data_IF_765613847978
#
_entry.id   IF_765613847978
#
_cell.length_a   1.000
_cell.length_b   1.000
_cell.length_c   1.000
_cell.angle_alpha   90.00
_cell.angle_beta   90.00
_cell.angle_gamma   90.00
#
_symmetry.space_group_name_H-M   'P 1'
#
loop_
_entity.id
_entity.type
_entity.pdbx_description
1 polymer ?
#
# COMPACT_ATOMS: atom_id res chain seq x y z
N UNK A 1 17.61 -5.56 -26.45
CA UNK A 1 16.36 -6.01 -25.65
C UNK A 1 15.60 -6.04 -27.53
N UNK A 2 15.71 -7.03 -28.12
CA UNK A 2 15.18 -7.24 -29.37
C UNK A 2 13.34 -7.16 -29.65
N UNK A 3 13.04 -6.34 -30.27
CA UNK A 3 11.63 -5.87 -30.16
C UNK A 3 11.06 -6.87 -31.01
N UNK A 4 10.82 -8.04 -29.82
CA UNK A 4 10.04 -9.00 -30.25
C UNK A 4 8.25 -8.52 -30.15
N UNK A 5 7.87 -8.38 -31.53
CA UNK A 5 6.08 -7.69 -32.02
C UNK A 5 5.58 -8.62 -30.69
N UNK A 6 4.59 -8.41 -31.46
CA UNK A 6 3.16 -8.74 -30.58
C UNK A 6 2.61 -10.28 -31.07
N UNK A 7 3.01 -11.45 -31.07
CA UNK A 7 2.34 -12.63 -31.30
C UNK A 7 0.64 -12.98 -30.30
N UNK A 8 0.15 -14.21 -31.15
CA UNK A 8 -0.71 -15.03 -30.29
C UNK A 8 -0.59 -14.94 -28.91
N UNK A 9 0.68 -15.72 -28.19
CA UNK A 9 0.95 -16.60 -27.34
C UNK A 9 1.60 -15.06 -26.39
N UNK A 10 2.07 -14.31 -26.70
CA UNK A 10 1.75 -13.41 -26.07
C UNK A 10 0.97 -12.22 -25.49
N UNK A 11 -0.04 -11.98 -26.96
CA UNK A 11 -1.39 -11.82 -26.47
C UNK A 11 -2.29 -12.32 -25.32
N UNK A 12 -2.41 -13.65 -25.71
CA UNK A 12 -2.98 -14.49 -24.67
C UNK A 12 -2.39 -14.95 -23.32
N UNK A 13 -1.12 -14.57 -23.08
CA UNK A 13 -0.62 -14.45 -22.11
C UNK A 13 -0.30 -12.96 -20.83
N UNK A 14 -0.55 -12.08 -21.32
CA UNK A 14 -1.20 -10.77 -21.10
C UNK A 14 -2.38 -10.66 -20.91
N UNK A 15 -3.36 -11.32 -21.29
CA UNK A 15 -4.60 -11.31 -21.13
C UNK A 15 -5.17 -12.17 -19.93
N UNK A 16 -4.10 -13.05 -19.73
CA UNK A 16 -3.98 -13.99 -18.59
C UNK A 16 -3.56 -13.54 -17.09
N UNK A 17 -2.74 -12.33 -17.47
CA UNK A 17 -2.06 -12.49 -16.08
C UNK A 17 -2.92 -11.89 -14.60
N UNK A 18 -4.23 -11.39 -15.17
CA UNK A 18 -5.05 -11.31 -13.82
C UNK A 18 -5.42 -12.58 -13.13
N UNK A 19 -5.27 -13.41 -13.50
CA UNK A 19 -5.25 -15.01 -12.79
C UNK A 19 -4.02 -14.75 -11.65
N UNK A 20 -3.21 -14.47 -12.19
CA UNK A 20 -1.91 -13.92 -11.01
C UNK A 20 -1.59 -12.97 -9.80
N UNK A 21 -2.24 -12.03 -10.34
CA UNK A 21 -2.82 -10.62 -9.50
C UNK A 21 -3.85 -11.24 -8.81
N UNK A 22 -4.88 -11.71 -9.03
CA UNK A 22 -6.40 -12.58 -8.19
C UNK A 22 -5.65 -13.42 -7.53
N UNK A 23 -4.89 -14.05 -7.60
CA UNK A 23 -4.08 -15.20 -6.87
C UNK A 23 -3.41 -14.43 -5.77
N UNK A 24 -2.53 -13.65 -6.09
CA UNK A 24 -1.82 -13.15 -4.92
C UNK A 24 -2.56 -11.59 -4.00
N UNK A 25 -3.93 -11.45 -4.60
CA UNK A 25 -4.43 -10.63 -3.93
C UNK A 25 -5.75 -11.50 -2.93
N UNK A 26 -5.99 -13.10 -3.14
CA UNK A 26 -6.04 -13.83 -2.40
C UNK A 26 -5.49 -14.27 -1.25
N UNK A 27 -4.69 -14.45 -1.38
CA UNK A 27 -3.28 -14.77 -0.26
C UNK A 27 -3.07 -13.74 0.93
N UNK A 28 -3.10 -12.58 -0.02
CA UNK A 28 -2.69 -11.44 0.69
C UNK A 28 -4.70 -10.98 1.73
N UNK A 29 -5.08 -10.56 1.23
CA UNK A 29 -6.59 -10.75 1.65
C UNK A 29 -6.73 -11.69 2.91
N UNK A 30 -6.57 -12.69 2.45
CA UNK A 30 -6.57 -14.11 3.45
C UNK A 30 -5.69 -14.14 4.17
N UNK A 31 -4.51 -13.41 4.32
CA UNK A 31 -3.67 -13.03 5.65
C UNK A 31 -2.65 -14.42 5.40
N UNK A 32 -2.75 -15.49 4.65
CA UNK A 32 -2.17 -16.37 4.27
C UNK A 32 -0.55 -16.32 5.00
N UNK A 33 0.21 -15.56 4.37
CA UNK A 33 1.53 -15.45 4.64
C UNK A 33 1.85 -15.49 6.06
N UNK A 34 0.81 -14.32 6.57
CA UNK A 34 0.94 -13.65 7.79
C UNK A 34 0.69 -15.40 8.99
N UNK A 35 -0.39 -15.81 8.35
CA UNK A 35 -0.46 -17.11 9.11
C UNK A 35 0.71 -18.38 9.39
N UNK A 36 0.91 -18.38 8.38
CA UNK A 36 2.25 -19.07 8.02
C UNK A 36 3.46 -18.67 9.07
N UNK A 37 3.66 -17.02 8.63
CA UNK A 37 4.66 -16.92 9.75
C UNK A 37 6.42 -17.32 8.88
N UNK A 38 6.77 -18.12 10.56
CA UNK A 38 7.88 -18.60 10.04
C UNK A 38 7.90 -19.77 10.30
N UNK A 39 6.51 -20.65 10.55
CA UNK A 39 6.40 -22.14 10.59
C UNK A 39 6.37 -22.63 9.03
N UNK A 40 5.87 -24.04 9.72
CA UNK A 40 5.29 -24.85 8.23
C UNK A 40 4.66 -25.71 8.55
N UNK A 41 3.37 -25.46 7.87
CA UNK A 41 1.75 -25.75 8.58
C UNK A 41 1.35 -26.69 7.17
N UNK A 42 0.63 -27.54 7.70
CA UNK A 42 -0.12 -28.64 6.79
C UNK A 42 -1.82 -27.79 6.12
N UNK A 43 -1.67 -28.55 4.88
CA UNK A 43 -3.40 -27.83 4.52
C UNK A 43 -4.18 -27.30 5.97
N UNK A 44 -4.63 -29.01 6.16
CA UNK A 44 -5.75 -28.46 7.44
C UNK A 44 -5.77 -27.42 8.51
N UNK A 45 -4.45 -27.66 8.86
CA UNK A 45 -4.16 -26.42 9.88
C UNK A 45 -4.23 -24.98 9.76
N UNK A 46 -3.94 -24.64 7.90
CA UNK A 46 -3.87 -23.80 7.41
C UNK A 46 -5.43 -22.92 6.92
N UNK A 47 -6.41 -24.34 6.81
CA UNK A 47 -8.02 -24.11 6.29
C UNK A 47 -8.84 -23.98 7.54
N UNK A 48 -8.27 -24.44 8.70
CA UNK A 48 -8.94 -24.24 10.13
C UNK A 48 -9.03 -22.95 10.45
N UNK A 49 -7.94 -22.50 10.47
CA UNK A 49 -7.04 -21.29 10.71
C UNK A 49 -7.68 -19.80 10.36
N UNK A 50 -7.56 -20.29 8.66
CA UNK A 50 -8.83 -19.23 7.87
C UNK A 50 -10.25 -19.61 8.11
N UNK A 51 -10.64 -20.90 8.51
CA UNK A 51 -12.05 -20.86 8.53
C UNK A 51 -12.28 -20.90 7.09
N UNK A 52 -11.67 -21.49 5.95
CA UNK A 52 -11.91 -21.79 4.98
C UNK A 52 -12.22 -23.23 4.69
N UNK A 53 -12.65 -23.57 3.25
CA UNK A 53 -12.77 -24.91 2.50
C UNK A 53 -11.17 -25.72 2.54
N UNK A 54 -11.49 -26.67 2.78
CA UNK A 54 -9.65 -27.54 2.94
C UNK A 54 -9.88 -27.85 1.29
N UNK A 55 -10.19 -27.84 0.32
CA UNK A 55 -9.79 -27.82 -1.31
C UNK A 55 -9.58 -26.85 -1.90
N UNK A 56 -10.88 -25.40 -1.70
CA UNK A 56 -10.13 -24.59 -1.98
C UNK A 56 -8.73 -23.75 -1.32
N UNK A 57 -8.85 -23.84 -0.07
CA UNK A 57 -7.69 -23.79 0.42
C UNK A 57 -5.85 -24.40 -0.43
N UNK A 58 -6.26 -25.95 -0.32
CA UNK A 58 -5.35 -26.34 -0.62
C UNK A 58 -5.18 -25.67 -2.38
N UNK A 59 -6.07 -25.67 -3.17
CA UNK A 59 -6.42 -25.10 -4.51
C UNK A 59 -5.36 -23.69 -4.51
N UNK A 60 -5.51 -22.65 -3.60
CA UNK A 60 -4.67 -21.61 -3.53
C UNK A 60 -3.52 -22.08 -3.13
N UNK A 61 -2.78 -22.79 -1.92
CA UNK A 61 -1.62 -22.75 -1.86
C UNK A 61 -0.97 -23.32 -2.74
N UNK A 62 -1.26 -24.08 -3.68
CA UNK A 62 -0.61 -24.93 -4.93
C UNK A 62 -0.42 -23.87 -6.04
N UNK A 63 -1.89 -22.96 -6.00
CA UNK A 63 -1.11 -22.01 -7.01
C UNK A 63 -0.26 -20.68 -6.21
N UNK A 64 -0.21 -20.21 -5.04
CA UNK A 64 0.77 -19.63 -4.73
C UNK A 64 2.30 -20.13 -4.63
N UNK A 65 1.78 -21.81 -4.64
CA UNK A 65 3.69 -21.92 -4.51
C UNK A 65 4.43 -22.57 -6.05
N UNK A 66 2.97 -22.66 -6.81
CA UNK A 66 3.82 -22.35 -8.66
C UNK A 66 4.20 -21.01 -8.81
N UNK A 67 3.81 -20.26 -8.18
CA UNK A 67 3.94 -18.73 -8.38
C UNK A 67 5.55 -17.78 -7.81
N UNK A 68 6.14 -19.47 -7.12
CA UNK A 68 6.96 -19.33 -6.24
C UNK A 68 7.21 -18.22 -4.70
N UNK A 69 5.87 -17.82 -4.37
CA UNK A 69 5.53 -17.54 -3.39
C UNK A 69 5.58 -17.88 -1.89
N UNK A 70 5.35 -19.48 -1.70
CA UNK A 70 5.17 -20.70 -0.91
C UNK A 70 6.15 -21.11 -1.42
N UNK A 71 6.82 -22.00 -0.43
CA UNK A 71 7.68 -23.83 -0.43
C UNK A 71 6.60 -24.64 0.06
N UNK A 72 6.68 -26.04 -0.38
CA UNK A 72 5.98 -26.87 -0.65
C UNK A 72 6.81 -27.77 0.16
N UNK A 73 7.08 -28.62 1.37
CA UNK A 73 7.80 -29.95 1.25
C UNK A 73 6.54 -30.95 2.12
N UNK A 74 6.42 -32.32 0.79
CA UNK A 74 5.52 -33.27 1.28
C UNK A 74 4.26 -32.46 1.13
N UNK A 75 3.32 -32.49 2.34
CA UNK A 75 2.00 -32.03 2.95
C UNK A 75 2.36 -30.36 3.08
N UNK A 76 3.39 -30.20 3.53
CA UNK A 76 3.37 -28.92 4.61
C UNK A 76 3.77 -27.41 3.27
N UNK A 77 3.48 -26.67 3.63
CA UNK A 77 3.06 -24.94 3.21
C UNK A 77 3.96 -24.36 4.11
N UNK A 78 5.36 -23.56 3.53
CA UNK A 78 5.99 -22.64 4.36
C UNK A 78 6.09 -21.04 3.58
N UNK A 79 6.50 -20.15 3.80
CA UNK A 79 6.86 -18.76 2.98
C UNK A 79 8.30 -19.38 2.56
N UNK A 80 8.45 -18.40 1.54
CA UNK A 80 9.99 -17.98 0.56
C UNK A 80 10.40 -16.99 1.64
N UNK A 81 11.55 -16.38 1.92
CA UNK A 81 12.03 -15.96 2.17
C UNK A 81 11.93 -14.25 1.59
N UNK A 82 11.10 -14.33 0.37
CA UNK A 82 10.75 -12.94 0.00
C UNK A 82 9.42 -13.05 0.84
N UNK A 83 8.24 -13.42 0.75
CA UNK A 83 7.07 -13.85 1.30
C UNK A 83 6.99 -13.49 2.34
N UNK A 84 8.11 -14.16 3.49
CA UNK A 84 8.08 -13.35 4.73
C UNK A 84 8.26 -12.22 5.07
N UNK A 85 9.32 -11.94 4.66
CA UNK A 85 9.73 -10.16 4.46
C UNK A 85 8.75 -9.28 3.59
N UNK A 86 8.21 -9.67 2.36
CA UNK A 86 6.88 -8.78 1.97
C UNK A 86 5.48 -9.09 1.83
N UNK A 87 5.11 -10.55 2.59
CA UNK A 87 3.88 -10.04 2.45
C UNK A 87 3.12 -11.32 3.91
N UNK A 88 3.79 -10.94 4.94
CA UNK A 88 3.45 -10.79 6.30
C UNK A 88 3.67 -9.30 6.92
N UNK A 89 2.07 -9.32 7.80
CA UNK A 89 1.84 -8.42 8.64
C UNK A 89 2.66 -7.79 9.32
N UNK A 90 3.21 -8.37 10.30
CA UNK A 90 4.89 -8.00 11.19
C UNK A 90 6.30 -7.84 10.85
N UNK A 91 6.06 -8.27 9.30
CA UNK A 91 7.65 -7.50 8.65
C UNK A 91 7.52 -6.10 8.58
N UNK A 92 9.08 -5.54 8.85
CA UNK A 92 9.17 -3.91 8.31
C UNK A 92 8.62 -4.22 7.11
N UNK A 93 9.22 -4.56 5.83
CA UNK A 93 8.77 -4.70 4.38
C UNK A 93 7.64 -4.78 4.19
N UNK A 94 6.36 -4.87 4.82
CA UNK A 94 4.96 -5.37 4.37
C UNK A 94 4.53 -4.50 3.29
N UNK A 95 4.50 -4.63 2.34
CA UNK A 95 3.73 -4.45 0.99
C UNK A 95 2.21 -5.01 0.97
N UNK A 96 1.71 -5.51 1.52
CA UNK A 96 0.18 -5.95 1.27
C UNK A 96 -0.77 -4.58 1.27
N UNK A 97 -0.47 -3.86 2.25
CA UNK A 97 -1.66 -2.74 1.88
C UNK A 97 -1.89 -2.32 0.68
N UNK A 98 -0.49 -2.33 -0.23
CA UNK A 98 -0.60 -1.68 -1.96
C UNK A 98 -0.79 -2.60 -2.66
N UNK A 99 -1.19 -3.76 -2.48
CA UNK A 99 -1.44 -5.00 -2.82
C UNK A 99 -2.95 -4.92 -2.38
N UNK A 100 -3.83 -5.14 -1.54
CA UNK A 100 -4.78 -5.04 -0.99
C UNK A 100 -5.44 -3.62 -1.64
N UNK A 101 -4.88 -2.15 -2.02
CA UNK A 101 -5.25 -1.26 -2.69
C UNK A 101 -5.39 -1.64 -3.95
N UNK A 102 -4.45 -2.50 -5.15
CA UNK A 102 -4.82 -2.74 -6.62
C UNK A 102 -6.17 -3.77 -6.42
N UNK A 103 -6.27 -4.88 -4.98
CA UNK A 103 -7.14 -5.49 -5.24
C UNK A 103 -8.54 -4.72 -5.19
N UNK A 104 -8.52 -3.31 -4.51
CA UNK A 104 -10.20 -2.83 -4.38
C UNK A 104 -10.05 -2.06 -6.17
N UNK A 105 -8.92 -1.97 -6.55
CA UNK A 105 -9.40 -0.81 -8.07
C UNK A 105 -9.67 -2.00 -9.13
N UNK A 106 -9.24 -3.33 -9.12
CA UNK A 106 -9.63 -3.92 -9.87
C UNK A 106 -10.70 -4.06 -10.62
N UNK A 107 -12.13 -4.14 -9.90
CA UNK A 107 -13.66 -4.15 -9.76
C UNK A 107 -13.56 -2.91 -11.12
N UNK A 108 -12.72 -1.60 -10.33
CA UNK A 108 -12.86 -0.61 -11.67
C UNK A 108 -12.58 -0.89 -13.39
N UNK A 109 -11.05 -1.90 -12.95
CA UNK A 109 -10.38 -1.72 -14.53
C UNK A 109 -10.92 -2.78 -15.07
N UNK A 110 -11.72 -3.83 -15.08
CA UNK A 110 -12.78 -4.72 -16.01
C UNK A 110 -13.49 -3.78 -16.58
N UNK A 111 -13.92 -2.42 -15.99
CA UNK A 111 -14.83 -1.54 -17.02
C UNK A 111 -14.02 -0.76 -17.52
N UNK A 112 -12.97 -1.01 -17.82
CA UNK A 112 -12.42 0.04 -18.43
C UNK A 112 -12.92 0.95 -19.97
N UNK A 113 -13.14 -0.03 -20.60
CA UNK A 113 -14.40 0.21 -21.77
C UNK A 113 -15.55 1.53 -21.74
N UNK A 114 -16.28 0.99 -20.27
CA UNK A 114 -17.40 2.13 -20.34
C UNK A 114 -16.94 3.27 -19.75
N UNK A 115 -15.40 3.59 -18.88
CA UNK A 115 -15.23 4.45 -18.47
C UNK A 115 -14.45 5.58 -19.82
N UNK A 116 -13.68 4.71 -20.67
CA UNK A 116 -13.56 4.94 -22.58
C UNK A 116 -14.84 5.61 -22.98
N UNK A 117 -15.75 5.15 -23.25
CA UNK A 117 -16.94 5.51 -23.89
C UNK A 117 -17.74 6.85 -23.19
N UNK A 118 -17.95 6.92 -21.93
CA UNK A 118 -18.62 7.78 -21.46
C UNK A 118 -17.27 8.93 -21.14
N UNK A 119 -15.74 9.15 -21.52
CA UNK A 119 -15.19 9.92 -21.31
C UNK A 119 -14.90 10.63 -19.74
N UNK A 120 -15.46 9.30 -18.30
CA UNK A 120 -15.20 9.93 -17.23
C UNK A 120 -15.14 8.61 -16.46
N UNK A 121 -14.57 8.48 -15.02
CA UNK A 121 -14.10 7.62 -14.40
C UNK A 121 -15.31 6.69 -14.10
N UNK A 122 -15.72 5.57 -13.76
CA UNK A 122 -16.38 4.66 -13.19
C UNK A 122 -16.62 4.46 -11.92
N UNK A 123 -15.48 4.80 -11.16
CA UNK A 123 -15.84 4.63 -9.69
C UNK A 123 -15.23 6.55 -9.16
N UNK A 124 -15.36 6.73 -7.90
CA UNK A 124 -15.41 7.64 -7.38
C UNK A 124 -13.52 7.20 -6.86
N UNK A 125 -12.74 8.28 -6.52
CA UNK A 125 -11.44 8.60 -6.18
C UNK A 125 -11.27 7.50 -5.00
N UNK A 126 -10.08 7.11 -4.57
CA UNK A 126 -9.90 6.21 -4.01
C UNK A 126 -9.26 6.99 -2.38
N UNK A 127 -9.06 8.33 -2.51
CA UNK A 127 -9.10 9.49 -1.57
C UNK A 127 -10.43 9.54 -0.51
N UNK A 128 -11.61 9.34 -1.54
CA UNK A 128 -13.01 9.72 -0.78
C UNK A 128 -13.52 8.21 -0.68
N UNK A 129 -12.56 7.24 -0.50
CA UNK A 129 -12.88 5.68 0.14
C UNK A 129 -12.74 6.01 1.48
N UNK A 130 -13.68 4.97 2.46
CA UNK A 130 -13.82 4.63 3.75
C UNK A 130 -13.17 2.66 4.65
N UNK A 131 -13.16 3.11 5.23
CA UNK A 131 -12.90 1.31 6.19
C UNK A 131 -11.58 0.82 5.57
N UNK A 132 -11.62 -0.50 5.10
CA UNK A 132 -10.12 -0.96 4.34
C UNK A 132 -9.95 -0.66 3.48
N UNK A 133 -10.25 0.02 3.11
CA UNK A 133 -10.14 0.82 1.14
C UNK A 133 -9.40 1.88 2.07
N UNK A 134 -9.92 2.78 2.32
CA UNK A 134 -8.73 4.17 2.75
C UNK A 134 -7.56 3.64 3.33
N UNK A 135 -7.79 2.48 4.40
CA UNK A 135 -6.30 2.50 4.96
C UNK A 135 -5.70 1.58 3.97
N UNK A 136 -6.09 0.28 3.25
CA UNK A 136 -5.18 0.41 2.51
C UNK A 136 -4.61 0.78 1.12
N UNK A 137 -5.05 1.72 1.02
CA UNK A 137 -4.61 3.15 -0.04
C UNK A 137 -3.47 4.04 0.94
N UNK A 138 -3.80 4.78 2.30
CA UNK A 138 -3.01 5.37 3.05
C UNK A 138 -1.98 4.25 3.53
N UNK A 139 -2.08 3.46 3.97
CA UNK A 139 -0.75 2.13 4.20
C UNK A 139 0.18 1.91 3.42
N UNK A 140 -0.61 2.08 2.22
CA UNK A 140 0.30 1.50 1.01
C UNK A 140 1.39 3.05 0.75
N UNK A 141 0.49 3.72 0.75
CA UNK A 141 1.38 5.04 0.00
C UNK A 141 2.30 5.33 1.50
N UNK A 142 2.36 5.21 2.75
CA UNK A 142 3.47 5.47 3.49
C UNK A 142 4.48 4.34 2.97
N UNK A 143 4.32 3.34 2.98
CA UNK A 143 5.15 1.68 3.10
C UNK A 143 5.79 2.39 1.30
N UNK A 144 5.45 2.99 0.48
CA UNK A 144 5.88 3.38 -0.85
C UNK A 144 6.62 4.62 -0.44
N UNK A 145 6.20 5.64 -0.05
CA UNK A 145 7.44 6.77 0.75
C UNK A 145 8.22 6.50 1.60
N UNK A 146 8.20 5.49 2.43
CA UNK A 146 8.95 5.07 3.05
C UNK A 146 10.73 4.71 2.30
N UNK A 147 10.40 4.04 1.04
CA UNK A 147 11.51 4.35 0.51
C UNK A 147 12.08 5.22 0.12
N UNK A 148 11.55 6.22 -0.21
CA UNK A 148 12.37 7.42 -1.20
C UNK A 148 12.18 8.98 0.31
N UNK A 149 11.17 8.83 1.02
CA UNK A 149 11.31 9.84 1.87
C UNK A 149 12.44 10.49 2.53
N UNK A 150 13.26 9.61 3.37
CA UNK A 150 14.82 9.40 3.85
C UNK A 150 15.48 10.17 3.08
N UNK A 151 15.63 10.04 1.45
CA UNK A 151 16.30 10.12 0.72
C UNK A 151 15.98 11.90 0.54
N UNK A 152 14.70 12.11 0.27
CA UNK A 152 14.05 13.64 0.03
C UNK A 152 14.55 14.49 0.68
N UNK A 153 14.19 13.65 2.22
CA UNK A 153 15.13 15.00 3.25
C UNK A 153 16.41 14.96 3.60
N UNK A 154 17.23 14.17 3.32
CA UNK A 154 18.66 14.52 2.66
C UNK A 154 18.87 15.79 1.69
N UNK A 155 18.28 15.02 0.33
CA UNK A 155 18.60 16.03 -0.74
C UNK A 155 17.98 17.55 -0.87
N UNK A 156 16.77 17.84 0.35
CA UNK A 156 16.37 18.96 -0.14
C UNK A 156 17.11 19.97 0.96
N UNK A 157 17.21 21.31 0.97
CA UNK A 157 17.98 21.65 1.88
C UNK A 157 16.76 22.99 2.72
N UNK A 158 16.06 22.69 3.68
CA UNK A 158 15.66 23.25 4.35
C UNK A 158 15.80 23.96 5.82
N UNK A 159 17.33 24.35 5.66
CA UNK A 159 17.79 25.16 6.50
C UNK A 159 17.13 26.45 6.60
N UNK A 160 16.67 26.82 7.71
CA UNK A 160 16.48 27.83 7.81
C UNK A 160 14.73 28.08 7.52
N UNK A 161 14.32 27.19 7.79
CA UNK A 161 12.63 26.83 7.60
C UNK A 161 12.37 26.63 8.64
N UNK A 162 11.18 26.97 9.35
CA UNK A 162 10.69 26.47 10.76
C UNK A 162 9.28 25.99 10.09
N UNK A 163 8.42 26.10 9.56
CA UNK A 163 7.58 26.01 9.43
C UNK A 163 6.94 25.04 7.70
N UNK A 164 6.52 24.14 7.54
CA UNK A 164 6.51 23.02 6.40
C UNK A 164 5.22 23.05 6.14
N UNK A 165 4.45 23.33 5.62
CA UNK A 165 2.91 23.02 4.95
C UNK A 165 3.27 21.46 4.16
N UNK A 166 2.79 20.01 4.50
CA UNK A 166 2.67 18.97 3.22
C UNK A 166 1.37 18.49 3.16
N UNK A 167 1.30 18.92 2.29
CA UNK A 167 -0.03 19.28 1.36
C UNK A 167 -0.82 18.36 0.72
N UNK A 168 -1.29 17.71 1.17
CA UNK A 168 -2.09 16.33 0.35
C UNK A 168 -1.22 15.20 1.12
N UNK A 169 -0.59 15.36 2.37
CA UNK A 169 0.63 14.55 2.85
C UNK A 169 -0.06 13.04 3.08
N UNK A 170 -0.71 12.85 2.98
CA UNK A 170 -1.79 11.34 3.74
C UNK A 170 -1.05 10.75 5.09
N UNK A 171 -0.64 9.88 4.92
CA UNK A 171 0.27 9.44 6.40
C UNK A 171 1.27 10.54 7.23
N UNK A 172 1.90 11.68 6.20
CA UNK A 172 2.67 12.47 6.49
C UNK A 172 4.28 11.68 6.72
N UNK A 173 4.46 10.96 5.71
CA UNK A 173 5.40 10.33 5.51
C UNK A 173 6.42 11.17 5.28
N UNK A 174 6.12 12.37 3.97
CA UNK A 174 7.29 13.40 4.24
C UNK A 174 7.61 13.86 5.13
N UNK A 175 6.93 14.59 5.83
CA UNK A 175 6.71 15.59 7.06
C UNK A 175 7.13 15.09 8.42
N UNK A 176 7.11 13.77 8.47
CA UNK A 176 8.30 12.79 9.34
C UNK A 176 9.37 13.00 8.95
N UNK A 177 9.86 12.09 7.73
CA UNK A 177 11.44 12.53 7.46
C UNK A 177 11.80 14.11 7.27
N UNK A 178 11.59 15.41 6.69
CA UNK A 178 12.01 16.40 6.85
C UNK A 178 11.68 16.69 8.67
N UNK A 179 10.87 16.76 9.31
CA UNK A 179 11.10 17.11 10.54
C UNK A 179 12.24 16.13 11.76
N UNK A 180 12.50 15.09 11.11
CA UNK A 180 13.86 14.20 11.66
C UNK A 180 14.90 14.35 11.32
N UNK A 181 15.09 15.07 9.94
CA UNK A 181 16.22 15.79 9.57
C UNK A 181 16.73 16.83 10.15
N UNK A 182 15.92 18.06 10.09
CA UNK A 182 15.72 18.98 10.94
C UNK A 182 15.13 19.70 12.21
N UNK A 183 15.59 19.45 13.18
CA UNK A 183 15.41 19.48 14.52
C UNK A 183 14.65 20.75 15.19
N UNK A 184 14.74 21.65 13.86
CA UNK A 184 14.20 23.11 14.43
C UNK A 184 12.62 23.33 13.50
N UNK A 185 12.83 22.18 12.65
CA UNK A 185 11.24 22.39 11.78
C UNK A 185 9.98 21.72 12.69
N UNK A 186 9.39 22.71 12.21
CA UNK A 186 7.22 21.81 12.73
C UNK A 186 6.72 21.92 11.30
N UNK A 187 5.77 21.47 11.29
CA UNK A 187 4.78 20.56 9.90
C UNK A 187 3.38 20.65 10.25
N UNK A 188 2.66 20.84 9.10
CA UNK A 188 1.13 20.53 9.22
C UNK A 188 0.98 19.70 8.00
N UNK A 189 0.52 18.60 8.16
CA UNK A 189 0.03 17.74 7.16
C UNK A 189 -1.68 18.25 6.69
N UNK A 190 -1.58 18.86 5.77
CA UNK A 190 -2.84 19.09 5.54
C UNK A 190 -3.48 17.67 4.31
N UNK A 191 -5.03 17.10 5.15
CA UNK A 191 -5.20 16.17 4.00
C UNK A 191 -7.02 16.31 4.23
N UNK A 192 -7.77 15.75 3.67
CA UNK A 192 -8.58 15.10 3.73
C UNK A 192 -9.15 14.76 5.40
N UNK A 193 -10.57 14.93 6.15
CA UNK A 193 -10.15 14.52 7.70
C UNK A 193 -10.73 12.52 7.83
N UNK A 194 -10.55 12.34 6.55
CA UNK A 194 -10.17 10.80 6.81
C UNK A 194 -8.90 10.37 7.25
N UNK A 195 -8.31 11.07 6.57
CA UNK A 195 -6.56 10.61 6.85
C UNK A 195 -6.40 10.85 7.85
N UNK A 196 -6.68 11.33 9.25
CA UNK A 196 -6.71 12.35 10.49
C UNK A 196 -5.74 11.16 11.45
N UNK A 197 -6.35 9.33 11.46
CA UNK A 197 -6.19 8.39 12.03
C UNK A 197 -4.68 7.99 11.27
N UNK A 198 -4.60 7.90 10.69
CA UNK A 198 -3.51 7.30 10.08
C UNK A 198 -2.40 8.16 10.24
N UNK A 199 -2.54 9.59 9.76
CA UNK A 199 -1.33 10.27 10.36
C UNK A 199 -1.07 10.74 11.38
N UNK A 200 -1.70 10.68 12.31
CA UNK A 200 -1.76 10.71 13.67
C UNK A 200 -0.90 9.11 14.62
N UNK A 201 -1.57 8.38 13.87
CA UNK A 201 -1.05 6.73 14.27
C UNK A 201 0.89 7.19 13.93
N UNK A 202 0.43 7.27 12.50
CA UNK A 202 2.30 7.79 11.71
C UNK A 202 2.99 8.20 12.50
N UNK A 203 2.83 9.85 13.11
CA UNK A 203 3.42 10.87 13.40
C UNK A 203 3.64 10.00 15.14
N UNK A 204 3.37 9.87 15.92
CA UNK A 204 3.21 9.18 16.80
C UNK A 204 4.11 7.98 16.94
N UNK A 205 3.85 7.45 16.04
CA UNK A 205 5.20 6.17 15.85
C UNK A 205 6.30 6.60 15.81
N UNK A 206 6.57 7.73 15.02
CA UNK A 206 8.04 8.31 14.92
C UNK A 206 8.25 9.35 16.15
N UNK A 207 7.53 9.33 17.27
CA UNK A 207 7.34 10.94 18.17
C UNK A 207 7.62 11.78 18.09
N UNK A 208 6.82 12.37 17.17
CA UNK A 208 7.28 13.49 16.26
C UNK A 208 5.35 14.18 16.76
N UNK A 209 4.72 13.76 17.89
CA UNK A 209 3.53 14.71 18.27
C UNK A 209 3.27 15.72 18.43
N UNK A 210 4.88 16.71 18.84
CA UNK A 210 4.59 18.28 19.43
C UNK A 210 5.35 18.94 18.28
N UNK A 211 5.76 17.84 17.23
CA UNK A 211 6.20 19.18 16.12
C UNK A 211 5.59 19.08 14.66
N UNK A 212 4.41 18.22 14.82
CA UNK A 212 3.62 17.87 13.18
C UNK A 212 2.28 17.52 13.90
N UNK A 213 1.36 18.77 13.38
CA UNK A 213 0.17 18.60 13.32
C UNK A 213 -0.97 18.07 12.04
N UNK A 214 -1.71 17.52 12.51
CA UNK A 214 -3.16 17.30 11.13
C UNK A 214 -3.97 18.28 11.06
N UNK A 215 -3.71 19.25 10.17
CA UNK A 215 -5.37 19.65 10.43
C UNK A 215 -6.08 19.61 8.47
N UNK A 216 -7.32 19.32 9.19
CA UNK A 216 -7.95 18.55 8.19
C UNK A 216 -8.71 19.63 7.44
N UNK A 217 -8.85 19.16 5.79
CA UNK A 217 -9.39 19.80 4.76
C UNK A 217 -9.00 19.41 3.19
N UNK A 218 -9.80 19.98 2.39
CA UNK A 218 -9.87 19.43 0.85
C UNK A 218 -9.97 20.67 -0.09
N UNK A 219 -8.43 20.95 0.07
CA UNK A 219 -7.75 21.88 -0.97
C UNK A 219 -8.35 21.67 -2.33
N UNK A 220 -9.19 21.16 -2.71
CA UNK A 220 -10.07 21.46 -3.82
C UNK A 220 -11.08 21.80 -4.12
N UNK A 221 -10.94 22.48 -2.35
CA UNK A 221 -12.83 22.77 -2.25
C UNK A 221 -12.92 24.36 -1.24
N UNK A 222 -11.47 23.90 -0.53
CA UNK A 222 -11.12 25.25 0.88
C UNK A 222 -10.12 25.94 0.08
N UNK A 223 -9.62 26.98 1.12
CA UNK A 223 -8.47 27.60 0.62
C UNK A 223 -6.97 27.08 1.62
N UNK A 224 -6.50 27.00 1.14
CA UNK A 224 -5.23 26.49 1.90
C UNK A 224 -4.88 27.40 2.76
N UNK A 225 -4.04 27.10 4.21
CA UNK A 225 -4.07 27.53 4.84
C UNK A 225 -2.28 28.49 4.56
N UNK A 226 -2.28 29.22 5.29
CA UNK A 226 -1.02 30.28 4.93
C UNK A 226 0.00 30.42 5.98
N UNK A 227 1.17 31.07 6.15
CA UNK A 227 2.08 31.19 7.16
C UNK A 227 3.07 30.17 7.56
N UNK A 228 3.30 29.47 6.15
CA UNK A 228 4.53 28.25 5.97
C UNK A 228 5.74 28.92 5.22
N UNK A 229 6.58 28.87 5.51
CA UNK A 229 8.40 28.89 4.93
C UNK A 229 8.44 27.94 3.53
N UNK A 230 8.18 26.84 4.07
CA UNK A 230 7.72 25.62 2.69
C UNK A 230 6.54 24.85 2.53
N UNK A 231 6.34 24.61 1.28
CA UNK A 231 5.10 23.44 0.58
C UNK A 231 6.23 22.19 0.24
N UNK A 232 5.25 21.35 0.52
CA UNK A 232 5.56 20.15 -0.26
C UNK A 232 4.46 19.45 -0.50
N UNK A 233 4.28 19.39 -1.67
CA UNK A 233 2.68 18.61 -2.44
C UNK A 233 3.39 17.08 -2.86
N UNK A 234 2.46 16.46 -2.05
CA UNK A 234 2.59 14.94 -1.94
C UNK A 234 1.80 14.30 -3.16
#
# INVERSE_FOLDING_TARGET
MENEGWHEGSLLGLSGYYWQSCTLHAGVKLAVFTLIGDDSLSVETIAERLKGDRRGTETLLHALTAMKLLQKERDRFANTPASRSLLCKDSDGYIGHMILHHHHLAASWVRLDEAVREGKPVRERASYSEGEWRESFLMGMFNTAMRTAPAMAEAIDLSGCHRLLDLGGGPGTYAVHFCLRNPDLKATVYDLPTTRPFAEKIIGRFGLSDRIEFVPGDYMKEDIPGGYDATWLS
#
